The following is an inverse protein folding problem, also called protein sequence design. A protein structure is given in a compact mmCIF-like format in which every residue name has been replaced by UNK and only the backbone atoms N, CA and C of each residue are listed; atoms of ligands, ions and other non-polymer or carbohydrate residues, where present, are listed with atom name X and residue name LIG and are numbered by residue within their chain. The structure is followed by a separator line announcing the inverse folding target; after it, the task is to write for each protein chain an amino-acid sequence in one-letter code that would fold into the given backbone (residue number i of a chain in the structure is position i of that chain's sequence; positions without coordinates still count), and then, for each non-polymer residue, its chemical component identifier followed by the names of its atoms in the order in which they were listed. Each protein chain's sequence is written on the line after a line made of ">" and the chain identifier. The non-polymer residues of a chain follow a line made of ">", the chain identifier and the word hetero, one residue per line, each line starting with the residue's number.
data_IF_566665509967
#
_entry.id   IF_566665509967
#
_cell.length_a   1.000
_cell.length_b   1.000
_cell.length_c   1.000
_cell.angle_alpha   90.00
_cell.angle_beta   90.00
_cell.angle_gamma   90.00
#
_symmetry.space_group_name_H-M   'P 1'
#
loop_
_entity.id
_entity.type
_entity.pdbx_description
1 polymer ?
#
# COMPACT_ATOMS: atom_id res chain seq x y z
N UNK A 1 4.43 12.49 6.55
CA UNK A 1 4.29 14.33 5.51
C UNK A 1 3.79 15.36 7.04
N UNK A 2 3.61 16.30 7.24
CA UNK A 2 3.12 16.99 8.04
C UNK A 2 2.05 17.92 7.17
N UNK A 3 1.01 18.37 8.01
CA UNK A 3 0.00 19.60 7.73
C UNK A 3 1.04 21.13 7.61
N UNK A 4 0.00 21.51 6.37
CA UNK A 4 1.08 22.83 6.24
C UNK A 4 0.96 23.99 7.17
N UNK A 5 -0.09 23.63 8.24
CA UNK A 5 -0.28 24.85 9.53
C UNK A 5 0.66 23.63 10.69
N UNK A 6 1.44 22.89 10.47
CA UNK A 6 2.03 22.32 11.74
C UNK A 6 1.28 21.36 12.60
N UNK A 7 0.17 21.44 12.35
CA UNK A 7 -0.55 20.65 13.75
C UNK A 7 -0.79 19.11 13.91
N UNK A 8 -0.65 18.44 12.42
CA UNK A 8 -0.69 17.17 11.84
C UNK A 8 0.71 16.52 11.60
N UNK A 9 0.73 15.16 12.21
CA UNK A 9 2.16 14.18 11.31
C UNK A 9 1.19 13.57 10.79
N UNK A 10 1.15 12.96 9.45
CA UNK A 10 0.54 11.62 8.92
C UNK A 10 1.76 11.37 8.46
N UNK A 11 1.53 9.71 9.29
CA UNK A 11 2.22 8.74 8.60
C UNK A 11 1.82 7.24 8.36
N UNK A 12 2.13 6.83 7.21
CA UNK A 12 1.61 5.41 5.96
C UNK A 12 2.48 4.29 6.43
N UNK A 13 1.62 3.20 6.29
CA UNK A 13 2.22 1.83 7.05
C UNK A 13 2.61 0.76 6.04
N UNK A 14 3.01 0.10 5.71
CA UNK A 14 2.33 -1.39 5.10
C UNK A 14 1.58 -2.34 5.35
N UNK A 15 1.23 -1.73 6.55
CA UNK A 15 0.08 -2.26 6.67
C UNK A 15 -1.23 -1.96 6.37
N UNK A 16 -1.51 -0.64 5.61
CA UNK A 16 -2.37 -0.08 4.69
C UNK A 16 -3.14 1.03 5.50
N UNK A 17 -2.20 1.47 6.62
CA UNK A 17 -2.85 2.59 7.47
C UNK A 17 -2.44 3.81 6.77
N UNK A 18 -3.15 4.77 7.13
CA UNK A 18 -2.42 6.46 6.94
C UNK A 18 -3.24 7.04 8.15
N UNK A 19 -2.58 7.07 9.32
CA UNK A 19 -2.52 7.42 10.56
C UNK A 19 -2.04 9.18 10.78
N UNK A 20 -3.41 9.91 10.69
CA UNK A 20 -3.61 11.45 11.25
C UNK A 20 -3.07 11.84 12.72
N UNK A 21 -2.08 12.13 13.12
CA UNK A 21 -1.63 12.34 14.64
C UNK A 21 -1.22 13.81 15.15
N UNK A 22 -1.45 14.20 16.14
CA UNK A 22 -1.39 15.92 16.46
C UNK A 22 0.29 15.87 16.54
N UNK A 23 0.86 16.80 15.86
CA UNK A 23 2.27 16.88 16.20
C UNK A 23 2.49 17.17 18.23
N UNK A 24 1.55 18.28 18.35
CA UNK A 24 2.25 18.60 19.91
C UNK A 24 1.93 17.48 20.73
N UNK A 25 1.12 16.25 20.53
CA UNK A 25 0.68 15.18 21.50
C UNK A 25 0.71 14.43 20.05
N UNK A 26 1.97 13.38 19.63
CA UNK A 26 1.71 12.69 18.74
C UNK A 26 1.42 10.94 19.17
N UNK A 27 1.08 10.96 20.37
CA UNK A 27 0.37 9.60 21.34
C UNK A 27 -1.63 9.98 20.82
N UNK A 28 -1.62 11.40 20.80
CA UNK A 28 -3.26 11.49 20.47
C UNK A 28 -3.83 11.47 18.65
N UNK A 29 -4.55 10.40 18.90
CA UNK A 29 -4.95 9.79 17.36
C UNK A 29 -6.07 11.18 17.06
N UNK A 30 -5.83 11.88 15.93
CA UNK A 30 -7.36 12.50 15.27
C UNK A 30 -8.10 11.77 14.28
N UNK A 31 -7.35 11.27 13.59
CA UNK A 31 -8.16 9.97 12.73
C UNK A 31 -6.94 8.89 11.31
N UNK A 32 -8.17 7.81 11.44
CA UNK A 32 -7.18 6.97 10.02
C UNK A 32 -7.91 7.39 8.90
N UNK A 33 -7.24 7.27 7.68
CA UNK A 33 -7.59 7.16 6.54
C UNK A 33 -7.58 5.52 6.47
N UNK A 34 -8.03 4.96 6.14
CA UNK A 34 -8.59 2.98 5.94
C UNK A 34 -9.48 3.61 4.83
N UNK A 35 -9.00 2.30 3.96
CA UNK A 35 -9.18 1.74 2.52
C UNK A 35 -8.34 1.32 1.71
N UNK A 36 -6.88 1.15 1.45
CA UNK A 36 -6.55 0.83 0.99
C UNK A 36 -6.08 -0.85 1.33
N UNK A 37 -5.66 -1.56 0.33
CA UNK A 37 -5.73 -2.86 0.41
C UNK A 37 -3.74 -3.79 0.43
N UNK A 38 -3.13 -2.95 0.48
CA UNK A 38 -1.83 -3.24 0.24
C UNK A 38 -0.70 -2.14 0.86
N UNK A 39 0.31 -2.31 0.91
CA UNK A 39 1.77 -0.75 1.49
C UNK A 39 0.88 0.58 0.88
N UNK A 40 1.14 1.48 2.27
CA UNK A 40 0.60 2.70 1.24
C UNK A 40 2.26 3.18 0.86
N UNK A 41 2.67 3.50 -0.22
CA UNK A 41 3.69 4.01 -0.49
C UNK A 41 4.15 5.30 -0.88
N UNK A 42 3.05 5.81 -0.90
CA UNK A 42 3.39 7.61 -0.82
C UNK A 42 1.95 8.33 -0.21
N UNK A 43 2.26 9.43 0.84
CA UNK A 43 1.29 10.23 0.81
C UNK A 43 1.93 11.78 0.64
N UNK A 44 0.57 12.57 0.62
CA UNK A 44 0.73 13.83 0.09
C UNK A 44 0.39 15.00 0.48
N UNK A 45 0.44 15.81 1.14
CA UNK A 45 -0.63 16.87 1.43
C UNK A 45 -0.59 17.91 0.83
N UNK A 46 -2.28 18.66 0.31
CA UNK A 46 -2.12 19.10 -0.57
C UNK A 46 -1.87 20.59 -0.31
N UNK A 47 -0.68 21.58 -0.50
CA UNK A 47 -0.17 22.64 0.03
C UNK A 47 -1.42 23.56 -0.19
N UNK A 48 -2.06 24.01 -1.06
CA UNK A 48 -3.22 24.79 -1.13
C UNK A 48 -4.71 24.44 -0.75
N UNK A 49 -4.24 23.14 -0.03
CA UNK A 49 -5.49 22.38 0.22
C UNK A 49 -5.51 21.97 1.30
N UNK A 50 -5.54 22.45 2.69
CA UNK A 50 -4.77 21.84 3.82
C UNK A 50 -5.35 20.54 4.26
N UNK A 51 -6.78 20.60 4.09
CA UNK A 51 -7.67 19.52 4.23
C UNK A 51 -7.24 17.92 4.05
N UNK A 52 -6.81 18.31 2.14
CA UNK A 52 -6.89 17.61 1.65
C UNK A 52 -5.95 16.53 1.32
N UNK A 53 -5.96 15.32 1.44
CA UNK A 53 -4.55 14.17 1.34
C UNK A 53 -4.74 13.23 0.02
N UNK A 54 -3.68 13.12 -0.50
CA UNK A 54 -3.69 12.25 -1.51
C UNK A 54 -2.79 10.77 -1.20
N UNK A 55 -2.92 9.67 -1.55
CA UNK A 55 -2.16 8.83 -1.23
C UNK A 55 -1.94 7.39 -2.29
N UNK A 56 -1.33 6.91 -2.51
CA UNK A 56 -0.78 5.94 -3.13
C UNK A 56 -0.40 4.38 -2.58
N UNK A 57 -0.86 3.78 -2.87
CA UNK A 57 -0.42 2.34 -2.70
C UNK A 57 -0.20 0.70 -3.74
N UNK A 58 0.49 0.37 -2.88
CA UNK A 58 0.79 -1.40 -3.55
C UNK A 58 -0.42 -1.87 -4.49
N UNK A 59 -1.56 -1.22 -4.10
CA UNK A 59 -2.90 -1.95 -4.35
C UNK A 59 -3.61 -1.50 -6.09
N UNK A 60 -2.56 -0.59 -6.41
CA UNK A 60 -2.55 0.15 -7.49
C UNK A 60 -3.30 1.69 -7.69
N UNK A 61 -3.81 1.72 -6.45
CA UNK A 61 -4.70 2.89 -6.21
C UNK A 61 -3.94 4.43 -6.17
N UNK A 62 -4.79 5.26 -6.64
CA UNK A 62 -4.23 6.57 -6.14
C UNK A 62 -5.79 7.08 -5.44
N UNK A 63 -5.77 7.36 -4.53
CA UNK A 63 -6.91 7.94 -3.45
C UNK A 63 -6.40 9.66 -2.91
N UNK A 64 -7.98 10.06 -3.02
CA UNK A 64 -8.21 11.42 -2.22
C UNK A 64 -8.68 11.53 -1.04
N UNK A 65 -8.47 12.06 0.18
CA UNK A 65 -8.96 11.91 1.65
C UNK A 65 -9.29 13.38 1.66
N UNK A 66 -10.88 13.37 3.04
CA UNK A 66 -10.26 14.33 3.69
C UNK A 66 -9.50 14.03 5.26
N UNK A 67 -8.37 14.11 4.87
CA UNK A 67 -7.66 13.35 6.13
C UNK A 67 -7.70 13.49 7.87
N UNK A 68 -8.35 15.00 8.30
CA UNK A 68 -9.11 15.38 9.42
C UNK A 68 -9.99 14.08 10.10
N UNK A 69 -11.01 14.02 8.77
CA UNK A 69 -12.52 13.20 9.03
C UNK A 69 -12.06 11.86 9.02
N UNK A 70 -10.76 11.90 8.04
CA UNK A 70 -10.22 10.23 7.96
C UNK A 70 -11.29 9.51 6.88
N UNK A 71 -11.99 10.51 5.62
CA UNK A 71 -13.04 10.44 4.90
C UNK A 71 -12.54 10.33 3.38
N UNK A 72 -12.79 9.18 2.76
CA UNK A 72 -12.40 8.30 1.58
C UNK A 72 -12.93 9.86 0.78
N UNK A 73 -12.67 10.54 -0.19
CA UNK A 73 -13.12 11.29 -1.01
C UNK A 73 -13.52 10.61 -2.22
N UNK A 74 -12.18 10.10 -2.80
CA UNK A 74 -12.23 9.59 -4.40
C UNK A 74 -11.11 8.12 -4.37
N UNK A 75 -11.28 7.26 -5.16
CA UNK A 75 -10.23 5.62 -5.32
C UNK A 75 -10.25 5.96 -6.96
N UNK A 76 -8.93 6.41 -7.35
CA UNK A 76 -8.49 5.95 -8.31
C UNK A 76 -8.18 4.55 -8.82
N UNK A 77 -8.66 3.75 -9.80
CA UNK A 77 -8.26 2.68 -9.84
C UNK A 77 -7.43 2.72 -11.34
N UNK A 78 -5.79 2.65 -10.93
CA UNK A 78 -4.90 2.98 -12.01
C UNK A 78 -4.70 2.13 -13.17
N UNK A 79 -5.08 0.75 -12.98
CA UNK A 79 -5.03 0.07 -14.11
C UNK A 79 -6.21 -0.42 -14.77
N UNK A 80 -7.18 0.56 -14.33
CA UNK A 80 -8.49 1.16 -15.14
C UNK A 80 -7.98 2.42 -16.32
N UNK A 81 -6.78 2.84 -16.32
CA UNK A 81 -6.19 3.84 -17.36
C UNK A 81 -5.35 3.40 -18.02
N UNK A 82 -4.95 2.11 -18.24
CA UNK A 82 -4.32 1.87 -18.63
C UNK A 82 -5.39 0.95 -19.67
N UNK A 83 -4.59 0.76 -21.07
CA UNK A 83 -5.37 0.51 -22.47
C UNK A 83 -5.19 -1.06 -22.41
N UNK A 84 -6.10 -1.93 -22.20
CA UNK A 84 -5.72 -3.47 -22.52
C UNK A 84 -4.87 -4.26 -23.26
N UNK A 85 -3.54 -4.08 -22.70
CA UNK A 85 -2.20 -4.30 -23.30
C UNK A 85 -2.10 -5.78 -23.24
N UNK A 86 -1.82 -6.96 -23.55
CA UNK A 86 -1.98 -8.36 -23.56
C UNK A 86 -1.02 -9.05 -22.13
N UNK A 87 -1.46 -9.50 -21.37
CA UNK A 87 -1.14 -10.84 -20.45
C UNK A 87 -0.06 -10.39 -19.88
N UNK A 88 -0.20 -9.82 -18.92
CA UNK A 88 0.75 -10.06 -17.54
C UNK A 88 -0.12 -9.82 -16.17
N UNK A 89 0.43 -10.63 -14.96
CA UNK A 89 -0.37 -10.17 -13.74
C UNK A 89 0.74 -9.26 -12.88
N UNK A 90 0.39 -8.35 -13.47
CA UNK A 90 0.93 -6.85 -12.99
C UNK A 90 0.14 -6.42 -11.28
N UNK A 91 0.41 -7.72 -10.44
CA UNK A 91 0.64 -6.84 -9.18
C UNK A 91 1.69 -5.96 -8.88
N UNK A 92 1.68 -4.22 -9.45
CA UNK A 92 2.51 -3.94 -9.53
C UNK A 92 2.19 -2.05 -9.67
N UNK A 93 1.30 -1.58 -10.04
CA UNK A 93 0.98 -0.78 -10.10
C UNK A 93 1.61 0.45 -8.65
N UNK A 94 2.74 0.66 -8.20
CA UNK A 94 3.23 1.05 -7.01
C UNK A 94 3.39 2.66 -7.14
N UNK A 95 3.05 3.97 -6.67
CA UNK A 95 3.37 4.64 -7.04
C UNK A 95 4.37 4.99 -6.53
N UNK A 96 5.97 5.11 -6.72
CA UNK A 96 7.26 5.79 -6.17
C UNK A 96 7.06 7.27 -6.01
N UNK A 97 6.22 8.10 -6.80
CA UNK A 97 6.28 9.28 -6.55
C UNK A 97 5.29 10.43 -6.74
N UNK A 98 4.77 11.08 -6.15
CA UNK A 98 3.47 12.19 -6.06
C UNK A 98 4.17 13.49 -6.05
N UNK A 99 3.42 14.18 -7.07
CA UNK A 99 4.30 15.67 -7.29
C UNK A 99 2.69 16.91 -7.77
N UNK A 100 2.83 18.06 -7.56
CA UNK A 100 2.30 18.71 -7.50
C UNK A 100 2.23 20.31 -8.15
N UNK A 101 1.61 20.63 -8.94
CA UNK A 101 1.89 21.62 -9.43
C UNK A 101 0.55 23.00 -9.24
N UNK A 102 0.58 23.80 -7.97
CA UNK A 102 0.01 24.48 -7.41
C UNK A 102 -0.89 25.52 -8.74
N UNK A 103 -0.21 25.76 -9.66
CA UNK A 103 -0.48 27.04 -10.24
C UNK A 103 -1.64 26.26 -11.02
N UNK A 104 -1.82 24.94 -11.56
CA UNK A 104 -2.72 24.53 -12.46
C UNK A 104 -3.52 23.14 -11.89
N UNK A 105 -3.30 23.24 -10.55
CA UNK A 105 -4.15 22.58 -9.54
C UNK A 105 -3.32 21.03 -10.01
N UNK A 106 -2.52 20.73 -10.91
CA UNK A 106 -1.95 19.10 -11.39
C UNK A 106 -1.39 18.11 -10.73
N UNK A 107 -1.76 17.37 -10.55
CA UNK A 107 -1.06 15.88 -9.90
C UNK A 107 -0.07 15.10 -10.39
N UNK A 108 1.06 14.59 -10.48
CA UNK A 108 1.31 13.82 -11.12
C UNK A 108 2.00 12.47 -10.50
N UNK A 109 1.51 11.30 -10.82
CA UNK A 109 1.68 10.17 -10.32
C UNK A 109 2.87 9.56 -11.42
N UNK A 110 3.85 9.28 -10.94
CA UNK A 110 4.90 8.13 -11.25
C UNK A 110 5.10 6.73 -10.52
N UNK A 111 4.34 5.88 -11.52
CA UNK A 111 4.55 4.11 -10.91
C UNK A 111 5.88 3.56 -11.79
N UNK A 112 6.15 2.46 -10.27
CA UNK A 112 7.68 1.93 -10.01
C UNK A 112 6.77 0.79 -11.76
N UNK A 113 8.23 -0.14 -12.30
CA UNK A 113 8.22 -0.82 -13.02
C UNK A 113 7.28 -0.68 -14.41
N UNK A 114 6.91 0.32 -14.80
CA UNK A 114 6.40 0.95 -15.98
C UNK A 114 6.86 2.70 -16.11
N UNK A 115 7.71 2.37 -17.49
CA UNK A 115 7.77 3.75 -18.06
C UNK A 115 6.79 4.80 -18.35
N UNK A 116 5.57 5.14 -17.47
CA UNK A 116 4.49 5.73 -17.79
C UNK A 116 4.23 6.62 -16.29
N UNK A 117 3.82 8.07 -16.51
CA UNK A 117 3.58 8.97 -15.49
C UNK A 117 2.37 9.42 -15.96
N UNK A 118 1.15 9.25 -15.03
CA UNK A 118 -0.40 9.79 -15.09
C UNK A 118 -0.39 11.01 -14.32
N UNK A 119 -1.00 11.84 -14.91
CA UNK A 119 -1.60 13.32 -14.94
C UNK A 119 -3.10 13.13 -14.55
N UNK A 120 -2.97 14.15 -13.35
CA UNK A 120 -4.21 14.13 -13.02
C UNK A 120 -4.87 15.56 -12.56
N UNK A 121 -5.93 15.92 -12.70
CA UNK A 121 -6.15 17.29 -12.35
C UNK A 121 -6.53 17.25 -10.67
N UNK A 122 -6.29 17.80 -9.80
CA UNK A 122 -7.14 18.12 -8.72
C UNK A 122 -8.29 19.53 -8.75
N UNK A 123 -9.39 18.84 -8.81
CA UNK A 123 -10.35 20.05 -8.71
C UNK A 123 -11.00 19.91 -6.67
N UNK A 124 -10.45 20.82 -5.95
CA UNK A 124 -10.93 21.10 -4.88
C UNK A 124 -11.82 21.00 -4.18
N UNK A 125 -12.73 22.07 -5.39
CA UNK A 125 -13.97 22.54 -4.75
C UNK A 125 -15.23 21.45 -4.73
N UNK A 126 -14.56 20.56 -5.73
CA UNK A 126 -15.42 19.26 -5.97
C UNK A 126 -14.99 18.05 -5.37
N UNK A 127 -13.55 18.34 -4.55
CA UNK A 127 -13.01 17.10 -3.78
C UNK A 127 -12.75 15.88 -4.81
N UNK A 128 -12.52 16.01 -6.03
CA UNK A 128 -12.10 14.99 -6.95
C UNK A 128 -10.62 15.35 -7.61
N UNK A 129 -10.62 14.07 -7.93
CA UNK A 129 -9.52 14.22 -9.28
C UNK A 129 -10.14 13.62 -10.60
N UNK A 130 -9.55 14.58 -11.48
CA UNK A 130 -9.71 14.31 -13.01
C UNK A 130 -8.84 13.30 -13.61
N UNK A 131 -8.55 12.29 -13.95
CA UNK A 131 -8.27 11.59 -15.07
C UNK A 131 -7.35 12.78 -16.34
N UNK A 132 -6.47 13.13 -16.48
CA UNK A 132 -5.94 14.36 -17.73
C UNK A 132 -4.75 13.62 -18.93
N UNK A 133 -4.22 12.81 -18.83
CA UNK A 133 -3.29 12.12 -19.75
C UNK A 133 -2.54 10.76 -19.11
N UNK A 134 -1.87 10.34 -20.11
CA UNK A 134 -1.05 9.26 -20.04
C UNK A 134 0.35 9.62 -20.43
N UNK A 135 1.34 9.52 -20.15
CA UNK A 135 2.31 9.99 -20.50
C UNK A 135 3.39 8.78 -20.46
N UNK A 136 4.19 8.23 -21.98
CA UNK A 136 4.90 6.96 -21.78
C UNK A 136 6.32 7.40 -22.71
N UNK A 137 6.92 6.71 -21.70
CA UNK A 137 8.44 7.32 -22.11
C UNK A 137 9.36 6.05 -22.75
N UNK A 138 10.08 6.23 -23.48
CA UNK A 138 10.89 5.39 -24.35
C UNK A 138 11.69 4.38 -23.29
N UNK A 139 12.13 5.04 -22.09
CA UNK A 139 13.31 4.71 -21.21
C UNK A 139 12.58 4.61 -19.62
N UNK A 140 12.44 3.96 -18.55
CA UNK A 140 12.35 4.30 -16.91
C UNK A 140 12.49 5.96 -16.73
N UNK A 141 11.71 5.78 -16.30
CA UNK A 141 11.54 7.41 -15.79
C UNK A 141 11.83 6.94 -13.91
N UNK A 142 13.36 7.99 -13.45
CA UNK A 142 14.00 7.56 -12.21
C UNK A 142 12.90 8.74 -10.84
N UNK A 143 12.38 9.84 -11.53
CA UNK A 143 11.84 10.78 -10.43
C UNK A 143 11.61 12.13 -11.54
N UNK A 144 10.35 12.34 -10.97
CA UNK A 144 9.63 13.86 -11.58
C UNK A 144 9.44 14.75 -10.79
N UNK A 145 9.68 15.92 -11.03
CA UNK A 145 9.80 17.31 -10.51
C UNK A 145 9.13 18.25 -11.10
N UNK A 146 8.35 19.26 -10.61
CA UNK A 146 7.80 20.43 -11.07
C UNK A 146 8.54 21.52 -11.08
N UNK A 147 8.75 22.10 -11.91
CA UNK A 147 9.55 23.33 -11.92
C UNK A 147 8.20 24.87 -12.46
N UNK A 148 8.10 25.90 -11.07
CA UNK A 148 6.81 26.51 -11.37
C UNK A 148 6.54 27.06 -12.08
N UNK A 149 7.27 27.21 -13.37
CA UNK A 149 7.45 28.11 -14.47
C UNK A 149 7.45 27.62 -16.07
N UNK A 150 8.44 26.33 -16.11
CA UNK A 150 8.55 25.64 -17.08
C UNK A 150 7.60 24.55 -17.18
N UNK A 151 7.21 23.79 -16.43
CA UNK A 151 6.12 22.62 -16.06
C UNK A 151 7.34 21.09 -15.17
N UNK A 152 7.04 20.39 -16.43
CA UNK A 152 7.22 18.84 -15.24
C UNK A 152 8.43 18.34 -16.17
N UNK A 153 9.62 18.29 -15.19
CA UNK A 153 11.00 17.60 -15.63
C UNK A 153 10.67 16.38 -15.03
N UNK A 154 11.51 15.19 -16.11
CA UNK A 154 10.96 13.93 -16.14
C UNK A 154 13.04 13.43 -16.12
N UNK A 155 13.42 12.91 -15.35
CA UNK A 155 15.00 12.22 -15.14
C UNK A 155 14.85 11.04 -15.92
N UNK A 156 15.17 10.72 -16.42
CA UNK A 156 15.26 9.45 -17.26
C UNK A 156 16.44 8.48 -17.05
N UNK A 157 16.54 6.97 -17.33
CA UNK A 157 17.24 5.93 -17.67
C UNK A 157 17.82 5.73 -19.25
N UNK A 158 18.21 7.30 -19.39
CA UNK A 158 19.20 7.37 -20.97
C UNK A 158 20.41 8.67 -20.28
N UNK A 159 21.47 7.90 -20.70
CA UNK A 159 22.54 8.66 -21.09
C UNK A 159 22.90 9.54 -21.65
N UNK A 160 22.13 9.67 -22.91
CA UNK A 160 22.45 10.67 -24.07
C UNK A 160 21.59 11.77 -23.74
N UNK A 161 19.88 11.65 -23.55
CA UNK A 161 19.09 12.39 -22.68
C UNK A 161 18.43 12.41 -21.56
N UNK A 162 18.86 12.41 -20.17
CA UNK A 162 19.18 11.92 -19.18
C UNK A 162 17.81 12.74 -18.64
N UNK A 163 17.68 13.98 -19.16
CA UNK A 163 16.51 15.16 -18.35
C UNK A 163 15.52 15.22 -19.62
N UNK A 164 14.53 15.12 -19.45
CA UNK A 164 13.37 15.99 -20.53
C UNK A 164 12.57 16.39 -19.57
N UNK A 165 12.15 17.91 -20.30
CA UNK A 165 10.94 18.90 -19.93
C UNK A 165 9.71 18.80 -20.50
N UNK A 166 8.58 18.52 -19.72
CA UNK A 166 6.71 18.45 -20.34
C UNK A 166 6.21 19.94 -19.92
N UNK A 167 5.73 20.08 -20.83
CA UNK A 167 4.44 21.23 -20.39
C UNK A 167 3.37 21.03 -21.05
N UNK A 168 2.16 21.87 -20.31
CA UNK A 168 0.73 22.05 -21.24
C UNK A 168 1.08 22.91 -22.06
N UNK A 169 0.63 22.57 -23.30
CA UNK A 169 0.32 23.28 -24.81
C UNK A 169 -0.81 22.96 -25.01
N UNK A 170 -2.13 23.88 -25.02
CA UNK A 170 -3.49 23.54 -25.57
C UNK A 170 -3.84 22.78 -24.82
N UNK A 171 -3.57 22.45 -23.40
CA UNK A 171 -4.39 21.22 -22.46
C UNK A 171 -4.13 20.17 -23.05
N UNK A 172 -2.97 20.15 -23.47
CA UNK A 172 -2.34 18.75 -23.26
C UNK A 172 -0.86 18.51 -23.14
N UNK A 173 -0.55 17.48 -22.36
CA UNK A 173 0.85 17.60 -22.46
C UNK A 173 2.32 17.32 -23.35
N UNK A 174 3.19 17.97 -23.72
CA UNK A 174 3.84 17.77 -24.63
C UNK A 174 5.61 17.80 -24.17
N UNK A 175 6.32 16.94 -24.83
CA UNK A 175 7.91 17.21 -24.85
C UNK A 175 8.53 18.98 -24.98
N UNK A 176 8.83 19.55 -24.18
CA UNK A 176 9.49 20.49 -24.97
C UNK A 176 10.72 20.14 -25.82
N UNK A 177 11.04 20.64 -26.34
CA UNK A 177 12.15 20.58 -27.41
C UNK A 177 13.75 20.96 -26.77
N UNK A 178 14.44 20.52 -26.80
CA UNK A 178 15.97 20.83 -26.19
C UNK A 178 16.22 22.07 -26.06
N UNK A 179 16.48 23.35 -24.99
CA UNK A 179 16.71 24.75 -24.97
C UNK A 179 17.98 24.28 -24.36
N UNK A 180 18.85 25.77 -23.95
CA UNK A 180 20.36 25.71 -23.42
C UNK A 180 20.31 25.00 -22.51
N UNK A 181 19.37 25.59 -21.77
CA UNK A 181 19.57 25.05 -20.11
C UNK A 181 19.60 23.51 -20.29
N UNK A 182 18.91 23.10 -20.68
CA UNK A 182 18.29 21.23 -20.79
C UNK A 182 19.84 20.61 -21.25
N UNK A 183 20.35 21.47 -22.60
CA UNK A 183 21.61 21.27 -22.87
C UNK A 183 22.75 20.77 -21.71
N UNK A 184 23.06 22.27 -21.04
CA UNK A 184 23.41 22.26 -19.59
C UNK A 184 23.83 20.90 -18.75
N UNK A 185 22.20 21.14 -18.41
CA UNK A 185 22.15 20.14 -17.31
C UNK A 185 22.72 18.88 -17.77
N UNK A 186 21.92 18.33 -18.77
CA UNK A 186 22.05 16.86 -19.74
C UNK A 186 24.10 16.63 -19.96
N UNK A 187 24.82 17.88 -20.14
CA UNK A 187 25.69 17.81 -20.11
C UNK A 187 26.73 17.31 -18.68
N UNK A 188 26.33 18.42 -17.65
CA UNK A 188 26.91 17.93 -16.51
C UNK A 188 26.05 16.11 -15.62
N UNK A 189 24.82 16.09 -15.48
CA UNK A 189 24.58 14.86 -16.02
C UNK A 189 25.43 13.20 -16.39
N UNK A 190 25.67 13.89 -17.76
CA UNK A 190 26.41 12.89 -18.64
C UNK A 190 27.94 12.48 -17.96
N UNK A 191 28.36 13.70 -17.60
CA UNK A 191 29.59 13.54 -16.89
C UNK A 191 29.80 13.19 -15.50
N UNK A 192 28.58 12.73 -14.85
CA UNK A 192 28.54 12.55 -13.34
C UNK A 192 27.57 10.77 -13.71
N UNK A 193 27.54 10.66 -15.25
CA UNK A 193 26.54 9.36 -14.99
C UNK A 193 26.99 8.20 -14.05
N UNK A 194 28.17 8.33 -14.27
CA UNK A 194 28.38 6.72 -13.16
C UNK A 194 28.11 6.75 -11.52
N UNK A 195 27.59 7.74 -11.08
CA UNK A 195 27.25 8.17 -9.62
C UNK A 195 25.26 7.84 -9.74
N UNK A 196 24.46 7.51 -10.88
CA UNK A 196 23.27 7.18 -11.25
C UNK A 196 23.33 5.64 -11.40
N UNK A 197 24.30 5.11 -12.11
CA UNK A 197 24.02 3.67 -12.80
C UNK A 197 23.73 3.12 -11.57
N UNK A 198 24.67 3.15 -10.67
CA UNK A 198 24.87 2.27 -9.11
C UNK A 198 23.53 1.89 -8.06
N UNK A 199 22.19 2.63 -8.79
CA UNK A 199 21.05 2.62 -8.90
C UNK A 199 19.88 1.44 -9.81
N UNK A 200 20.68 1.64 -10.55
CA UNK A 200 20.00 0.79 -11.61
C UNK A 200 19.63 -0.58 -12.02
N UNK A 201 19.12 -0.68 -11.17
CA UNK A 201 18.74 -2.43 -11.67
C UNK A 201 18.53 -3.41 -9.93
N UNK A 202 18.38 -3.32 -8.93
CA UNK A 202 18.13 -3.38 -7.89
C UNK A 202 16.66 -3.40 -8.25
N UNK A 203 16.47 -4.58 -8.21
CA UNK A 203 15.04 -5.23 -8.10
C UNK A 203 13.55 -4.71 -7.68
N UNK A 204 12.44 -4.54 -8.42
CA UNK A 204 11.31 -3.89 -8.01
C UNK A 204 11.09 -3.18 -6.57
N UNK A 205 11.10 -2.19 -6.18
CA UNK A 205 11.96 -1.67 -4.92
C UNK A 205 10.45 -1.90 -4.01
N UNK A 206 9.46 -1.71 -4.37
CA UNK A 206 8.41 -2.45 -3.78
C UNK A 206 7.79 -3.91 -3.68
N UNK A 207 8.54 -4.52 -4.24
CA UNK A 207 8.54 -6.36 -4.60
C UNK A 207 8.63 -6.81 -3.09
N UNK A 208 9.45 -6.39 -2.13
CA UNK A 208 9.22 -6.94 -0.39
C UNK A 208 8.33 -6.28 0.07
N UNK A 209 7.76 -5.17 0.05
CA UNK A 209 6.70 -4.79 0.37
C UNK A 209 5.29 -5.10 0.24
N UNK A 210 5.21 -6.41 -0.86
CA UNK A 210 3.90 -6.94 -0.76
C UNK A 210 3.94 -8.34 0.38
N UNK A 211 2.71 -8.46 0.98
CA UNK A 211 2.56 -9.12 1.36
C UNK A 211 2.63 -11.15 1.17
N UNK A 212 3.79 -11.34 1.57
CA UNK A 212 3.74 -13.13 1.19
C UNK A 212 2.91 -13.88 1.68
N UNK A 213 1.80 -14.16 0.94
CA UNK A 213 0.50 -15.22 0.77
C UNK A 213 1.33 -16.23 1.14
N UNK A 214 1.30 -16.27 2.50
CA UNK A 214 1.50 -17.91 3.34
C UNK A 214 -0.30 -18.35 3.33
N UNK A 215 -0.94 -19.08 2.63
CA UNK A 215 -2.30 -19.78 2.79
C UNK A 215 -2.23 -20.60 4.23
N UNK A 216 -2.08 -20.51 5.53
CA UNK A 216 -1.78 -20.72 6.82
C UNK A 216 -3.63 -21.31 7.13
N UNK A 217 -4.49 -20.47 6.10
CA UNK A 217 -5.89 -21.07 6.78
C UNK A 217 -5.70 -22.44 6.85
N UNK A 218 -5.84 -23.18 5.73
CA UNK A 218 -5.93 -24.61 5.53
C UNK A 218 -5.46 -25.39 7.12
N UNK A 219 -4.24 -25.03 7.42
CA UNK A 219 -3.37 -25.70 8.69
C UNK A 219 -4.37 -24.80 9.86
N UNK A 220 -4.26 -23.57 9.56
CA UNK A 220 -5.40 -22.74 10.97
C UNK A 220 -6.67 -23.62 11.30
N UNK A 221 -7.41 -23.95 10.00
CA UNK A 221 -8.23 -24.22 10.08
C UNK A 221 -8.46 -26.03 10.93
N UNK A 222 -7.46 -26.76 10.37
CA UNK A 222 -7.30 -28.03 10.57
C UNK A 222 -6.66 -27.80 12.25
N UNK A 223 -6.11 -27.65 12.47
CA UNK A 223 -5.77 -27.06 14.12
C UNK A 223 -6.61 -26.65 14.94
N UNK A 224 -7.54 -26.04 14.44
CA UNK A 224 -8.78 -25.67 15.58
C UNK A 224 -9.72 -26.54 15.04
N UNK A 225 -9.92 -27.47 14.14
CA UNK A 225 -11.05 -28.99 14.66
C UNK A 225 -10.48 -29.81 15.29
N UNK A 226 -8.83 -29.70 15.39
CA UNK A 226 -8.19 -30.88 16.25
C UNK A 226 -8.87 -30.52 17.43
N UNK A 227 -8.27 -29.18 17.96
CA UNK A 227 -8.55 -28.54 19.41
C UNK A 227 -10.29 -28.67 19.91
N UNK A 228 -11.23 -28.80 19.31
CA UNK A 228 -12.73 -28.72 19.16
C UNK A 228 -13.02 -30.53 19.38
N UNK A 229 -12.40 -31.56 18.59
CA UNK A 229 -12.63 -32.62 19.00
C UNK A 229 -11.34 -33.25 19.84
N UNK A 230 -10.44 -32.64 20.57
CA UNK A 230 -9.86 -32.99 21.91
C UNK A 230 -10.51 -32.81 23.13
N UNK A 231 -11.25 -30.99 22.90
CA UNK A 231 -12.36 -30.99 23.99
C UNK A 231 -13.57 -31.95 23.79
N UNK A 232 -14.07 -32.44 22.76
CA UNK A 232 -15.17 -33.28 22.73
C UNK A 232 -15.31 -34.41 23.22
N UNK A 233 -13.94 -35.38 23.55
CA UNK A 233 -13.35 -36.35 23.53
C UNK A 233 -12.81 -36.41 25.19
N UNK A 234 -12.27 -34.87 26.10
CA UNK A 234 -12.55 -34.68 27.29
C UNK A 234 -13.91 -34.83 27.95
N UNK A 235 -14.58 -34.28 27.19
CA UNK A 235 -16.13 -34.09 27.91
C UNK A 235 -16.94 -35.56 27.61
N UNK A 236 -16.64 -36.13 26.59
CA UNK A 236 -16.81 -37.38 26.44
C UNK A 236 -15.98 -38.34 27.89
N UNK A 237 -15.25 -38.30 28.13
CA UNK A 237 -14.29 -39.18 29.52
C UNK A 237 -14.96 -38.85 30.78
N UNK A 238 -15.25 -37.34 30.41
CA UNK A 238 -16.11 -37.09 32.07
C UNK A 238 -16.99 -37.07 32.28
N UNK A 239 -18.01 -37.88 31.07
CA UNK A 239 -19.77 -38.09 31.33
C UNK A 239 -19.13 -39.52 31.27
N UNK A 240 -18.55 -40.28 31.00
CA UNK A 240 -18.13 -41.57 31.16
C UNK A 240 -18.59 -42.48 32.67
N UNK A 241 -19.38 -43.15 33.36
CA UNK A 241 -19.49 -43.77 34.41
C UNK A 241 -17.94 -44.50 34.35
N UNK A 242 -17.21 -45.03 35.98
CA UNK A 242 -16.84 -45.94 36.12
C UNK A 242 -17.13 -47.54 36.05
N UNK A 243 -16.61 -48.70 35.37
CA UNK A 243 -17.04 -49.73 35.37
C UNK A 243 -16.93 -50.61 36.27
N UNK A 244 -18.40 -51.00 36.79
CA UNK A 244 -18.62 -51.61 37.66
C UNK A 244 -17.54 -52.64 38.35
N UNK A 245 -17.37 -52.77 39.52
CA UNK A 245 -16.22 -54.16 39.81
C UNK A 245 -17.15 -55.45 39.65
N UNK A 246 -16.22 -56.45 39.83
CA UNK A 246 -16.87 -57.86 39.47
C UNK A 246 -17.23 -58.30 40.79
N UNK A 247 -18.57 -59.08 40.53
CA UNK A 247 -18.74 -59.29 42.12
C UNK A 247 -17.85 -60.63 42.78
N UNK A 248 -17.45 -60.75 44.09
CA UNK A 248 -16.94 -62.07 44.78
C UNK A 248 -17.74 -63.22 45.24
N UNK A 249 -17.84 -64.20 44.66
CA UNK A 249 -18.42 -65.20 45.03
C UNK A 249 -17.66 -66.30 46.42
N UNK A 250 -18.89 -65.97 47.15
CA UNK A 250 -18.69 -65.94 48.83
C UNK A 250 -19.48 -67.78 48.13
N UNK A 251 -17.93 -68.57 48.89
CA UNK A 251 -17.77 -69.76 49.55
C UNK A 251 -18.58 -70.10 50.85
N UNK A 252 -19.73 -71.39 51.24
CA UNK A 252 -19.87 -71.57 52.35
C UNK A 252 -18.72 -72.58 52.71
N UNK A 253 -18.39 -72.49 54.18
CA UNK A 253 -18.31 -72.86 54.84
C UNK A 253 -19.19 -74.23 56.19
N UNK A 254 -19.19 -75.52 55.71
CA UNK A 254 -20.57 -76.21 57.43
C UNK A 254 -20.26 -76.28 58.51
N UNK A 255 -20.92 -76.05 59.38
CA UNK A 255 -21.35 -77.13 60.43
C UNK A 255 -21.48 -77.12 61.92
N UNK A 256 -22.84 -77.58 62.51
CA UNK A 256 -22.97 -78.10 64.09
C UNK A 256 -22.86 -76.83 64.75
N UNK A 257 -24.44 -76.64 65.65
CA UNK A 257 -24.97 -77.80 66.65
C UNK A 257 -24.18 -77.19 67.88
N UNK A 258 -25.11 -76.88 68.85
CA UNK A 258 -26.52 -77.25 69.17
C UNK A 258 -26.58 -76.36 70.77
N UNK A 259 -28.32 -76.23 71.04
CA UNK A 259 -28.86 -76.12 72.35
C UNK A 259 -28.53 -75.53 73.69
N UNK A 260 -30.16 -74.72 73.86
CA UNK A 260 -30.86 -74.45 74.93
C UNK A 260 -30.32 -73.10 75.57
N UNK A 261 -31.15 -72.59 75.89
CA UNK A 261 -32.51 -72.71 76.71
C UNK A 261 -33.94 -71.91 76.05
#
# INVERSE_FOLDING_TARGET
>A
AVSPDDQFVLTADRDEKIRVSWVAAPHSIEAFCLGHTEFVSRIFVVPSHPELLLSSSGDGTLRLWEYRSGRQLQCCDLASLQEPAEHQGHKGLAASRIAFWEQESCVVLLCECVPVVFIFQLDASRQQLGFRQKLTFPHRVWDVVFEETQGLWVLQDCRDTPLVLWRPVGGQWQAVPEGAVSQRLCSHLRESWAMLEGSVGADDGFRSLYKATFDNMTSYLKKKEERLQQQLKKKKRQRSPLPASPEQTKKACPGQSALSC
#
